data_IF_522428177038
#
_entry.id   IF_522428177038
#
_cell.length_a   1.000
_cell.length_b   1.000
_cell.length_c   1.000
_cell.angle_alpha   90.00
_cell.angle_beta   90.00
_cell.angle_gamma   90.00
#
_symmetry.space_group_name_H-M   'P 1'
#
loop_
_entity.id
_entity.type
_entity.pdbx_description
1 polymer ?
#
# COMPACT_ATOMS: atom_id res chain seq x y z
N UNK A 1 -9.26 5.69 -7.07
CA UNK A 1 -8.98 6.61 -8.43
C UNK A 1 -7.89 6.73 -8.98
N UNK A 2 -7.48 6.53 -10.21
CA UNK A 2 -5.93 6.13 -10.40
C UNK A 2 -4.53 6.88 -10.41
N UNK A 3 -4.01 6.78 -9.29
CA UNK A 3 -2.39 7.17 -9.59
C UNK A 3 -2.04 8.83 -9.45
N UNK A 4 -3.01 9.53 -8.46
CA UNK A 4 -3.43 11.00 -8.28
C UNK A 4 -2.44 11.02 -6.72
N UNK A 5 -1.54 11.85 -6.07
CA UNK A 5 -1.48 12.28 -5.12
C UNK A 5 -2.91 12.29 -3.68
N UNK A 6 -3.53 12.52 -4.82
CA UNK A 6 -5.25 12.50 -3.83
C UNK A 6 -5.28 10.79 -3.63
N UNK A 7 -4.99 10.16 -4.25
CA UNK A 7 -5.00 8.55 -3.67
C UNK A 7 -4.38 8.46 -2.38
N UNK A 8 -3.63 8.94 -1.61
CA UNK A 8 -3.23 9.13 -0.36
C UNK A 8 -4.17 9.87 0.43
N UNK A 9 -5.08 11.09 -0.44
CA UNK A 9 -6.00 12.09 0.51
C UNK A 9 -6.42 11.58 1.79
N UNK A 10 -7.62 10.70 2.11
CA UNK A 10 -8.25 10.08 3.22
C UNK A 10 -7.13 9.61 4.16
N UNK A 11 -6.68 8.43 3.54
CA UNK A 11 -5.65 7.45 3.82
C UNK A 11 -4.51 8.31 4.74
N UNK A 12 -4.12 9.16 4.07
CA UNK A 12 -2.66 10.42 4.71
C UNK A 12 -3.14 11.15 5.96
N UNK A 13 -4.89 11.20 6.03
CA UNK A 13 -5.57 12.17 7.17
C UNK A 13 -5.53 11.23 8.43
N UNK A 14 -6.71 10.34 7.90
CA UNK A 14 -6.43 9.06 9.00
C UNK A 14 -5.04 8.69 9.58
N UNK A 15 -3.92 8.30 8.72
CA UNK A 15 -2.76 7.85 9.42
C UNK A 15 -1.96 9.00 9.92
N UNK A 16 -2.50 9.96 9.43
CA UNK A 16 -1.83 11.28 10.92
C UNK A 16 -2.90 11.07 12.10
N UNK A 17 -4.45 10.87 11.82
CA UNK A 17 -4.93 10.86 13.15
C UNK A 17 -4.88 9.64 13.85
N UNK A 18 -4.35 8.62 13.17
CA UNK A 18 -4.14 7.11 13.97
C UNK A 18 -2.78 6.82 14.68
N UNK A 19 -1.75 7.82 14.07
CA UNK A 19 -0.17 7.49 13.99
C UNK A 19 0.46 6.90 15.35
N UNK A 20 -0.46 7.07 16.49
CA UNK A 20 -0.43 6.06 17.65
C UNK A 20 -0.56 4.72 17.47
N UNK A 21 -1.59 4.09 16.50
CA UNK A 21 -2.05 3.08 16.26
C UNK A 21 -1.83 2.49 14.84
N UNK A 22 -1.48 2.62 13.90
CA UNK A 22 -1.01 2.64 12.83
C UNK A 22 0.46 2.69 12.59
N UNK A 23 1.30 1.77 11.70
CA UNK A 23 2.85 2.26 11.13
C UNK A 23 1.89 2.85 9.92
N UNK A 24 2.47 4.14 9.91
CA UNK A 24 2.51 5.09 8.98
C UNK A 24 3.08 4.98 7.57
N UNK A 25 4.42 4.32 7.64
CA UNK A 25 4.69 4.08 6.13
C UNK A 25 4.03 2.66 5.65
N UNK A 26 4.03 1.90 6.25
CA UNK A 26 2.97 0.81 5.82
C UNK A 26 1.83 1.02 5.35
N UNK A 27 0.80 1.76 6.27
CA UNK A 27 -0.05 1.96 5.81
C UNK A 27 -0.65 2.99 4.23
N UNK A 28 0.86 3.70 3.91
CA UNK A 28 0.68 4.70 2.71
C UNK A 28 0.88 3.60 1.61
N UNK A 29 1.89 2.78 2.16
CA UNK A 29 2.72 1.94 1.00
C UNK A 29 1.03 0.88 0.57
N UNK A 30 0.13 0.55 1.67
CA UNK A 30 -1.06 -0.39 1.39
C UNK A 30 -1.71 0.35 0.56
N UNK A 31 -2.03 1.60 1.00
CA UNK A 31 -2.98 2.06 -0.33
C UNK A 31 -2.67 2.20 -1.63
N UNK A 32 -1.36 2.56 -1.62
CA UNK A 32 -1.02 2.72 -3.08
C UNK A 32 -0.19 1.02 -3.86
N UNK A 33 -0.02 0.29 -3.11
CA UNK A 33 0.33 -0.90 -4.10
C UNK A 33 -0.60 -1.78 -4.47
N UNK A 34 -1.98 -1.87 -4.09
CA UNK A 34 -2.91 -2.70 -4.76
C UNK A 34 -3.26 -2.18 -5.88
N UNK A 35 -3.38 -0.86 -6.47
CA UNK A 35 -3.52 0.02 -7.55
C UNK A 35 -2.36 -0.51 -9.16
N UNK A 36 -1.38 -1.46 -8.39
CA UNK A 36 -0.53 -1.14 -9.41
C UNK A 36 -1.30 -2.66 -10.57
N UNK A 37 -2.30 -3.39 -10.20
CA UNK A 37 -3.03 -4.39 -11.04
C UNK A 37 -3.91 -3.69 -12.13
N UNK A 38 -4.37 -2.60 -11.37
CA UNK A 38 -5.11 -1.67 -12.26
C UNK A 38 -4.07 -0.84 -13.50
N UNK A 39 -2.99 -0.87 -12.49
CA UNK A 39 -2.48 0.14 -13.63
C UNK A 39 -1.50 -0.79 -14.96
N UNK A 40 -1.07 -1.70 -14.56
CA UNK A 40 -0.25 -2.58 -15.52
C UNK A 40 -1.74 -3.27 -16.30
N UNK A 41 -2.77 -3.22 -15.85
CA UNK A 41 -3.76 -3.43 -17.31
C UNK A 41 -4.18 -2.39 -17.87
N UNK A 42 -4.23 -1.21 -17.39
CA UNK A 42 -4.49 0.06 -17.78
C UNK A 42 -3.45 0.58 -19.04
N UNK A 43 -2.11 0.76 -18.63
CA UNK A 43 -0.97 0.63 -19.25
C UNK A 43 -0.65 -0.29 -21.05
N UNK A 44 -0.60 -1.43 -20.12
CA UNK A 44 -0.64 -2.48 -21.57
C UNK A 44 -2.02 -2.64 -22.20
N UNK A 45 -2.86 -1.90 -22.39
CA UNK A 45 -4.38 -2.23 -22.79
C UNK A 45 -5.02 -3.39 -22.41
N UNK A 46 -4.68 -4.19 -21.43
CA UNK A 46 -5.56 -5.64 -21.46
C UNK A 46 -6.78 -6.07 -21.19
N UNK A 47 -6.99 -4.63 -20.45
CA UNK A 47 -8.42 -4.47 -20.36
C UNK A 47 -9.78 -4.22 -22.04
N UNK A 48 -8.70 -3.85 -22.81
CA UNK A 48 -9.67 -3.89 -24.69
C UNK A 48 -9.32 -5.34 -24.97
N UNK A 49 -8.37 -5.94 -24.61
CA UNK A 49 -8.52 -7.53 -25.63
C UNK A 49 -9.46 -8.18 -26.00
N UNK A 50 -9.85 -8.12 -27.06
CA UNK A 50 -10.96 -9.02 -28.05
C UNK A 50 -11.04 -10.51 -27.30
N UNK A 51 -10.47 -10.83 -26.80
CA UNK A 51 -10.96 -12.66 -26.30
C UNK A 51 -10.45 -13.21 -24.86
N UNK A 52 -9.98 -11.75 -24.43
CA UNK A 52 -9.41 -11.71 -22.67
C UNK A 52 -9.55 -10.24 -22.01
N UNK A 53 -10.22 -9.79 -22.01
CA UNK A 53 -10.14 -8.14 -21.24
C UNK A 53 -10.10 -8.73 -19.41
N UNK A 54 -8.90 -8.36 -19.08
CA UNK A 54 -8.74 -8.58 -17.97
C UNK A 54 -9.93 -7.03 -17.01
N UNK A 55 -10.32 -7.90 -15.90
CA UNK A 55 -11.12 -7.09 -14.82
C UNK A 55 -9.94 -5.66 -14.28
N UNK A 56 -10.38 -4.86 -14.06
CA UNK A 56 -9.35 -3.96 -13.41
C UNK A 56 -8.71 -3.79 -12.26
N UNK A 57 -9.66 -4.57 -11.60
CA UNK A 57 -9.58 -5.11 -9.54
C UNK A 57 -9.90 -6.55 -9.60
N UNK A 58 -8.86 -7.22 -10.10
CA UNK A 58 -9.07 -8.29 -10.33
C UNK A 58 -8.35 -9.34 -9.13
N UNK A 59 -7.30 -9.66 -8.60
CA UNK A 59 -6.50 -10.58 -8.10
C UNK A 59 -6.23 -9.85 -6.42
N UNK A 60 -5.73 -8.62 -6.68
CA UNK A 60 -5.50 -7.64 -5.75
C UNK A 60 -6.54 -7.03 -5.02
N UNK A 61 -7.51 -6.84 -5.37
CA UNK A 61 -8.77 -6.48 -5.17
C UNK A 61 -9.39 -7.92 -4.81
N UNK A 62 -9.14 -9.09 -4.30
CA UNK A 62 -10.11 -10.08 -4.18
C UNK A 62 -9.60 -10.33 -1.95
N UNK A 63 -10.26 -10.61 -1.71
CA UNK A 63 -10.33 -11.11 -0.05
C UNK A 63 -8.89 -12.16 -0.31
N UNK A 64 -8.73 -13.17 -0.76
CA UNK A 64 -7.07 -14.33 -0.64
C UNK A 64 -6.13 -12.96 -1.19
N UNK A 65 -6.39 -12.60 -2.34
CA UNK A 65 -4.90 -12.26 -3.58
C UNK A 65 -4.95 -11.18 -2.47
N UNK A 66 -5.67 -9.70 -1.93
CA UNK A 66 -5.29 -9.27 -0.96
C UNK A 66 -5.23 -9.19 0.24
N UNK A 67 -4.67 -10.82 0.52
CA UNK A 67 -4.53 -11.18 1.94
C UNK A 67 -2.93 -11.60 2.18
N UNK A 68 -2.79 -12.18 0.28
CA UNK A 68 -1.25 -12.41 -0.04
C UNK A 68 -0.72 -11.25 -0.15
N UNK A 69 -1.13 -9.99 -0.53
CA UNK A 69 -0.35 -9.01 -0.70
C UNK A 69 0.07 -8.06 0.65
N UNK A 70 -1.05 -8.64 1.34
CA UNK A 70 -0.78 -7.56 2.66
C UNK A 70 0.39 -8.41 3.54
N UNK A 71 0.48 -9.87 3.81
CA UNK A 71 1.54 -10.42 4.29
C UNK A 71 2.97 -10.33 3.85
N UNK A 72 2.65 -9.79 2.20
CA UNK A 72 4.31 -9.95 1.31
C UNK A 72 4.42 -8.44 1.82
N UNK A 73 3.39 -7.55 2.07
CA UNK A 73 3.76 -6.13 2.51
C UNK A 73 4.12 -6.02 3.46
N UNK A 74 3.64 -7.13 4.83
CA UNK A 74 4.18 -6.94 6.33
C UNK A 74 5.21 -7.73 6.50
N UNK A 75 5.72 -9.00 5.68
CA UNK A 75 7.15 -9.16 5.31
C UNK A 75 8.22 -7.85 4.82
N UNK A 76 7.97 -7.45 3.66
CA UNK A 76 8.71 -6.21 3.22
C UNK A 76 8.92 -5.43 4.00
N UNK A 77 7.99 -4.61 4.40
CA UNK A 77 8.05 -3.36 5.64
C UNK A 77 8.87 -4.20 6.86
N UNK A 78 8.77 -4.93 7.80
CA UNK A 78 9.46 -5.57 8.32
C UNK A 78 11.48 -5.59 8.19
N UNK A 79 11.41 -5.63 7.21
CA UNK A 79 12.66 -6.14 6.67
C UNK A 79 13.66 -4.67 6.19
N UNK A 80 12.41 -3.79 5.71
CA UNK A 80 12.94 -2.42 5.46
C UNK A 80 12.81 -1.46 6.71
N UNK A 81 12.55 -1.62 7.89
CA UNK A 81 12.03 -1.19 9.34
C UNK A 81 13.11 -0.18 9.42
N UNK A 82 14.24 0.02 9.31
CA UNK A 82 15.73 0.96 9.88
C UNK A 82 15.42 2.26 8.85
N UNK A 83 15.48 1.59 6.99
CA UNK A 83 15.47 2.76 6.44
C UNK A 83 13.67 3.42 6.77
N UNK A 84 12.75 2.90 7.00
CA UNK A 84 11.47 3.36 6.69
C UNK A 84 11.44 3.86 8.01
N UNK A 85 11.56 3.68 9.05
CA UNK A 85 12.09 4.73 10.56
C UNK A 85 13.18 6.08 10.38
N UNK A 86 14.14 5.71 9.34
CA UNK A 86 15.08 6.74 9.24
C UNK A 86 14.58 7.67 8.19
N UNK A 87 13.31 7.64 7.54
CA UNK A 87 12.39 8.18 6.77
C UNK A 87 12.07 9.37 7.46
N UNK A 88 11.37 8.43 8.73
CA UNK A 88 10.63 8.71 9.55
C UNK A 88 10.50 10.00 10.74
N UNK A 89 12.10 10.03 10.90
CA UNK A 89 12.88 10.86 11.61
C UNK A 89 13.11 12.24 11.19
N UNK A 90 13.54 12.14 9.57
CA UNK A 90 14.07 12.94 8.98
C UNK A 90 12.64 14.20 8.83
N UNK A 91 11.27 13.23 8.53
CA UNK A 91 10.06 14.45 8.50
C UNK A 91 9.74 14.68 10.22
N UNK A 92 10.28 14.11 10.80
CA UNK A 92 9.79 14.76 12.75
C UNK A 92 8.37 14.15 12.92
N UNK A 93 8.56 12.53 12.23
CA UNK A 93 7.24 11.95 12.67
C UNK A 93 7.97 10.58 13.30
N UNK A 94 8.67 10.52 14.43
CA UNK A 94 9.17 9.09 14.85
C UNK A 94 8.34 8.08 15.33
N UNK A 95 8.05 7.25 14.80
CA UNK A 95 6.79 6.25 15.32
C UNK A 95 7.85 5.41 16.16
N UNK A 96 7.66 5.34 17.59
CA UNK A 96 8.17 3.82 18.34
C UNK A 96 7.42 2.88 18.26
N UNK A 97 7.32 2.06 16.99
CA UNK A 97 6.87 0.60 17.18
C UNK A 97 7.94 -0.30 17.43
N UNK A 98 7.66 -1.55 18.37
CA UNK A 98 8.20 -2.96 18.45
C UNK A 98 7.32 -3.64 17.83
N UNK A 99 8.20 -4.36 16.87
CA UNK A 99 8.38 -5.87 16.43
C UNK A 99 8.02 -7.02 17.40
N UNK A 100 8.38 -6.68 18.42
CA UNK A 100 7.68 -7.40 19.34
C UNK A 100 6.49 -7.64 20.22
N UNK A 101 5.82 -6.18 19.57
CA UNK A 101 4.56 -5.90 20.28
C UNK A 101 3.11 -6.75 19.70
N UNK A 102 3.76 -7.02 18.50
CA UNK A 102 2.29 -7.43 17.61
C UNK A 102 2.15 -9.20 17.76
#
# INVERSE_FOLDING_TARGET
MPFTPLHLGPALFFGMVLLRYIDLPTFLVANVIVDIEPFVILTLGLHRADSLGLPLHGLSHSFLGGTFVALLLALVMTRIREFTASLMRLIGMEQKHSARSI
#
